data_IF_191646669379
#
_entry.id   IF_191646669379
#
_cell.length_a   1.000
_cell.length_b   1.000
_cell.length_c   1.000
_cell.angle_alpha   90.00
_cell.angle_beta   90.00
_cell.angle_gamma   90.00
#
_symmetry.space_group_name_H-M   'P 1'
#
loop_
_entity.id
_entity.type
_entity.pdbx_description
1 polymer ?
#
# COMPACT_ATOMS: atom_id res chain seq x y z
N UNK A 1 -21.16 48.07 2.43
CA UNK A 1 -20.37 48.09 1.14
C UNK A 1 -19.52 47.01 1.29
N UNK A 2 -20.10 45.55 1.07
CA UNK A 2 -18.89 44.59 1.19
C UNK A 2 -18.16 44.21 0.16
N UNK A 3 -16.88 44.26 0.48
CA UNK A 3 -15.64 43.44 -0.86
C UNK A 3 -15.70 42.04 -1.37
N UNK A 4 -16.44 41.86 -2.16
CA UNK A 4 -15.82 40.23 -1.78
C UNK A 4 -14.35 39.28 -2.87
N UNK A 5 -13.30 38.77 -1.88
CA UNK A 5 -12.26 38.42 -2.97
C UNK A 5 -11.87 37.01 -2.19
N UNK A 6 -12.16 36.26 -3.48
CA UNK A 6 -11.43 35.00 -4.02
C UNK A 6 -10.67 34.11 -3.08
N UNK A 7 -11.61 33.24 -2.94
CA UNK A 7 -11.06 31.51 -3.03
C UNK A 7 -11.58 30.03 -3.37
N UNK A 8 -11.31 30.32 -4.85
CA UNK A 8 -11.58 28.65 -5.42
C UNK A 8 -10.75 28.38 -6.33
N UNK A 9 -10.08 27.74 -5.84
CA UNK A 9 -8.65 26.84 -6.25
C UNK A 9 -8.30 25.53 -5.65
N UNK A 10 -9.19 25.08 -5.31
CA UNK A 10 -9.03 23.57 -5.13
C UNK A 10 -9.97 22.53 -5.51
N UNK A 11 -10.09 22.20 -7.30
CA UNK A 11 -10.14 21.38 -8.16
C UNK A 11 -9.82 20.92 -9.03
N UNK A 12 -8.23 20.71 -9.41
CA UNK A 12 -8.27 20.23 -10.82
C UNK A 12 -7.14 19.14 -10.62
N UNK A 13 -7.16 18.61 -9.26
CA UNK A 13 -6.30 17.80 -9.25
C UNK A 13 -7.06 16.02 -9.16
N UNK A 14 -8.09 16.10 -9.17
CA UNK A 14 -8.86 14.64 -8.81
C UNK A 14 -9.29 14.25 -10.05
N UNK A 15 -9.46 14.87 -11.52
CA UNK A 15 -9.71 14.36 -12.55
C UNK A 15 -8.78 13.73 -13.54
N UNK A 16 -7.67 14.46 -13.31
CA UNK A 16 -6.16 13.82 -14.21
C UNK A 16 -5.78 12.15 -13.98
N UNK A 17 -6.38 11.31 -12.85
CA UNK A 17 -6.13 10.19 -12.33
C UNK A 17 -7.80 9.21 -12.69
N UNK A 18 -8.65 9.48 -12.98
CA UNK A 18 -9.49 8.35 -14.29
C UNK A 18 -9.56 8.84 -15.82
N UNK A 19 -8.31 9.02 -15.96
CA UNK A 19 -8.29 9.08 -17.37
C UNK A 19 -7.25 7.79 -17.72
N UNK A 20 -6.28 8.11 -16.77
CA UNK A 20 -5.38 7.07 -16.95
C UNK A 20 -5.47 5.54 -17.11
N UNK A 21 -6.64 4.80 -16.47
CA UNK A 21 -7.61 3.79 -16.69
C UNK A 21 -7.99 3.55 -17.75
N UNK A 22 -8.55 4.42 -18.58
CA UNK A 22 -9.67 4.25 -19.98
C UNK A 22 -8.72 3.95 -20.64
N UNK A 23 -7.27 4.70 -21.19
CA UNK A 23 -5.84 4.50 -21.73
C UNK A 23 -5.42 3.49 -22.12
N UNK A 24 -5.56 2.25 -21.07
CA UNK A 24 -5.25 1.15 -21.03
C UNK A 24 -5.69 -0.25 -21.66
N UNK A 25 -7.17 0.14 -21.44
CA UNK A 25 -7.66 -0.52 -22.17
C UNK A 25 -8.00 -0.41 -23.43
N UNK A 26 -8.32 0.34 -23.96
CA UNK A 26 -8.12 0.53 -25.55
C UNK A 26 -7.11 0.47 -26.39
N UNK A 27 -6.11 0.04 -25.90
CA UNK A 27 -4.65 -0.06 -26.55
C UNK A 27 -4.41 -2.01 -26.50
N UNK A 28 -4.98 -2.89 -26.02
CA UNK A 28 -5.07 -4.15 -25.93
C UNK A 28 -6.17 -4.55 -26.64
N UNK A 29 -7.47 -4.02 -26.71
CA UNK A 29 -8.47 -4.83 -27.34
C UNK A 29 -8.04 -4.61 -29.19
N UNK A 30 -7.37 -3.87 -29.57
CA UNK A 30 -6.15 -3.95 -30.86
C UNK A 30 -5.92 -4.70 -31.41
N UNK A 31 -5.26 -6.07 -30.60
CA UNK A 31 -4.73 -6.47 -30.94
C UNK A 31 -5.21 -8.07 -32.04
N UNK A 32 -4.64 -7.88 -32.97
CA UNK A 32 -4.99 -8.91 -34.20
C UNK A 32 -4.29 -10.78 -33.85
N UNK A 33 -5.51 -11.35 -34.48
CA UNK A 33 -5.33 -12.95 -33.65
C UNK A 33 -5.80 -13.59 -34.68
N UNK A 34 -4.81 -14.40 -34.99
CA UNK A 34 -4.76 -15.73 -36.38
C UNK A 34 -6.43 -15.86 -36.23
N UNK A 35 -6.88 -16.45 -37.63
CA UNK A 35 -8.53 -17.13 -37.57
C UNK A 35 -9.20 -15.91 -37.77
N UNK A 36 -8.96 -14.45 -37.69
CA UNK A 36 -10.33 -13.27 -37.51
C UNK A 36 -11.12 -13.64 -35.84
N UNK A 37 -9.91 -14.37 -34.70
CA UNK A 37 -10.86 -14.39 -33.38
C UNK A 37 -10.61 -12.87 -32.99
N UNK A 38 -11.72 -12.67 -32.10
CA UNK A 38 -11.95 -11.24 -31.12
C UNK A 38 -12.07 -11.95 -29.87
N UNK A 39 -12.13 -11.07 -29.16
CA UNK A 39 -12.13 -10.96 -27.82
C UNK A 39 -12.90 -9.68 -27.06
N UNK A 40 -13.87 -9.64 -26.19
CA UNK A 40 -14.93 -8.36 -25.35
C UNK A 40 -14.08 -7.76 -24.50
N UNK A 41 -12.65 -8.66 -23.50
CA UNK A 41 -12.04 -7.81 -22.69
C UNK A 41 -10.71 -8.50 -22.76
N UNK A 42 -9.93 -7.01 -22.01
CA UNK A 42 -8.08 -7.69 -22.44
C UNK A 42 -7.75 -6.85 -20.94
N UNK A 43 -7.23 -7.72 -20.56
CA UNK A 43 -6.00 -7.17 -19.57
C UNK A 43 -4.46 -7.29 -20.15
N UNK A 44 -3.43 -5.93 -20.18
CA UNK A 44 -1.89 -6.24 -19.82
C UNK A 44 -1.55 -6.28 -18.48
N UNK A 45 -1.17 -7.40 -19.08
CA UNK A 45 -0.32 -8.32 -17.56
C UNK A 45 1.03 -7.64 -16.59
N UNK A 46 0.85 -7.26 -15.34
CA UNK A 46 2.22 -5.90 -14.86
C UNK A 46 3.62 -6.67 -15.10
N UNK A 47 3.61 -7.86 -15.28
CA UNK A 47 5.05 -8.10 -15.56
C UNK A 47 5.26 -9.33 -16.56
N UNK A 48 6.02 -9.36 -17.33
CA UNK A 48 6.47 -10.75 -18.26
C UNK A 48 6.15 -10.24 -19.71
N UNK A 49 5.84 -8.89 -19.88
CA UNK A 49 5.11 -8.27 -21.16
C UNK A 49 3.80 -8.77 -21.70
N UNK A 50 3.39 -9.59 -20.81
CA UNK A 50 2.40 -10.51 -21.09
C UNK A 50 0.85 -9.64 -21.31
N UNK A 51 -0.04 -10.00 -22.12
CA UNK A 51 -1.61 -9.91 -22.04
C UNK A 51 -2.30 -11.15 -22.09
N UNK A 52 -3.67 -10.96 -21.71
CA UNK A 52 -4.61 -11.52 -21.18
C UNK A 52 -5.72 -10.96 -21.92
N UNK A 53 -6.07 -11.88 -22.77
CA UNK A 53 -7.87 -11.49 -23.60
C UNK A 53 -9.08 -12.88 -23.59
N UNK A 54 -10.23 -11.78 -23.46
CA UNK A 54 -11.07 -13.10 -22.79
C UNK A 54 -12.58 -12.80 -22.89
N UNK A 55 -13.16 -13.67 -23.54
CA UNK A 55 -14.86 -13.65 -23.39
C UNK A 55 -15.52 -14.49 -23.08
N UNK A 56 -16.32 -14.22 -21.88
CA UNK A 56 -16.98 -14.94 -20.86
C UNK A 56 -18.17 -15.11 -21.32
N UNK A 57 -18.69 -16.59 -21.07
CA UNK A 57 -20.34 -16.88 -21.51
C UNK A 57 -21.07 -17.26 -20.73
N UNK A 58 -21.62 -16.29 -20.36
CA UNK A 58 -22.25 -16.56 -19.09
C UNK A 58 -23.33 -17.65 -19.23
N UNK A 59 -24.03 -18.04 -20.57
CA UNK A 59 -25.15 -19.25 -20.59
C UNK A 59 -24.66 -20.26 -20.24
N UNK A 60 -23.66 -20.93 -20.43
CA UNK A 60 -22.34 -22.02 -19.64
C UNK A 60 -21.32 -22.08 -19.32
N UNK A 61 -21.18 -21.04 -18.44
CA UNK A 61 -20.18 -20.50 -17.53
C UNK A 61 -18.47 -20.84 -18.08
N UNK A 62 -18.51 -20.85 -19.33
CA UNK A 62 -16.97 -20.97 -20.31
C UNK A 62 -16.66 -19.54 -20.19
N UNK A 63 -15.22 -19.24 -20.96
CA UNK A 63 -14.69 -18.66 -20.76
C UNK A 63 -13.72 -19.02 -22.05
N UNK A 64 -13.80 -18.30 -23.41
CA UNK A 64 -12.84 -18.02 -24.80
C UNK A 64 -11.68 -17.59 -23.68
N UNK A 65 -10.20 -17.71 -24.39
CA UNK A 65 -9.29 -17.27 -24.21
C UNK A 65 -7.86 -16.82 -24.81
N UNK A 66 -7.49 -15.88 -24.86
CA UNK A 66 -6.06 -15.85 -25.39
C UNK A 66 -5.33 -15.26 -24.78
N UNK A 67 -3.99 -16.48 -24.00
CA UNK A 67 -2.78 -15.36 -23.90
C UNK A 67 -1.76 -15.34 -24.37
N UNK A 68 -1.07 -13.99 -24.17
CA UNK A 68 0.26 -13.94 -25.29
C UNK A 68 1.39 -13.26 -24.30
N UNK A 69 2.13 -13.71 -24.74
CA UNK A 69 3.41 -13.52 -23.74
C UNK A 69 4.62 -13.45 -24.99
N UNK A 70 5.47 -12.65 -24.99
CA UNK A 70 7.34 -12.71 -25.46
C UNK A 70 7.80 -12.95 -24.76
N UNK A 71 8.44 -14.20 -25.91
CA UNK A 71 9.61 -15.78 -25.64
C UNK A 71 10.21 -16.30 -26.55
N UNK A 72 11.62 -16.35 -26.65
CA UNK A 72 11.84 -16.76 -27.93
C UNK A 72 11.85 -18.42 -28.16
N UNK A 73 12.27 -18.49 -29.50
CA UNK A 73 11.95 -19.91 -30.29
C UNK A 73 12.61 -20.56 -29.06
N UNK A 74 13.79 -20.66 -28.54
CA UNK A 74 14.36 -21.64 -27.53
C UNK A 74 13.54 -21.40 -26.14
N UNK A 75 12.57 -20.66 -25.96
CA UNK A 75 12.13 -20.48 -24.89
C UNK A 75 10.36 -20.89 -24.79
N UNK A 76 9.35 -21.36 -23.68
CA UNK A 76 8.07 -21.64 -23.44
C UNK A 76 7.77 -20.46 -22.69
N UNK A 77 6.33 -20.42 -22.50
CA UNK A 77 5.29 -19.67 -22.03
C UNK A 77 4.15 -20.59 -21.51
N UNK A 78 3.62 -20.06 -20.22
CA UNK A 78 2.79 -20.91 -19.52
C UNK A 78 1.53 -20.08 -18.83
N UNK A 79 0.27 -20.55 -19.20
CA UNK A 79 -0.95 -19.60 -18.44
C UNK A 79 -1.35 -20.59 -17.73
N UNK A 80 -1.90 -20.24 -16.26
CA UNK A 80 -2.44 -21.31 -15.35
C UNK A 80 -3.60 -20.48 -14.76
N UNK A 81 -4.53 -21.56 -14.46
CA UNK A 81 -5.79 -21.74 -13.41
C UNK A 81 -5.60 -22.45 -12.08
N UNK A 82 -5.40 -22.16 -10.87
CA UNK A 82 -5.22 -22.81 -10.00
C UNK A 82 -6.56 -22.63 -9.23
N UNK A 83 -7.17 -23.95 -9.03
CA UNK A 83 -8.44 -23.60 -8.16
C UNK A 83 -8.09 -23.43 -6.93
N UNK A 84 -7.26 -24.26 -5.99
CA UNK A 84 -6.40 -24.06 -5.30
C UNK A 84 -5.66 -22.71 -4.69
N UNK A 85 -5.79 -21.94 -5.59
CA UNK A 85 -5.65 -20.57 -5.73
C UNK A 85 -4.06 -19.84 -4.73
N UNK A 86 -3.00 -20.69 -4.69
CA UNK A 86 -1.89 -20.53 -4.43
C UNK A 86 -0.76 -21.49 -4.41
N UNK A 87 0.77 -21.49 -5.29
CA UNK A 87 1.65 -22.34 -5.25
C UNK A 87 1.63 -23.03 -6.61
N UNK A 88 2.43 -23.64 -7.07
CA UNK A 88 2.78 -24.25 -8.14
C UNK A 88 2.08 -25.83 -8.28
N UNK A 89 1.63 -26.04 -6.84
CA UNK A 89 1.24 -27.39 -6.48
C UNK A 89 -0.11 -27.82 -6.58
N UNK A 90 -0.87 -28.28 -7.21
CA UNK A 90 -2.45 -28.60 -7.92
C UNK A 90 -2.58 -27.42 -8.84
N UNK A 91 -1.96 -26.55 -9.63
CA UNK A 91 -2.05 -25.92 -10.49
C UNK A 91 -2.53 -26.80 -12.33
N UNK A 92 -3.23 -25.89 -12.58
CA UNK A 92 -3.76 -26.90 -14.41
C UNK A 92 -3.33 -25.71 -15.07
N UNK A 93 -2.44 -26.13 -15.87
CA UNK A 93 -1.25 -25.11 -16.71
C UNK A 93 -1.29 -25.78 -18.12
N UNK A 94 -1.34 -24.64 -19.39
CA UNK A 94 -1.69 -24.32 -20.53
C UNK A 94 0.49 -23.79 -21.11
N UNK A 95 1.01 -24.96 -21.18
CA UNK A 95 2.10 -24.42 -21.76
C UNK A 95 2.60 -24.22 -23.30
N UNK A 96 2.64 -23.29 -23.89
CA UNK A 96 3.09 -23.27 -25.52
C UNK A 96 4.75 -22.93 -25.40
N UNK A 97 5.08 -24.03 -26.40
CA UNK A 97 6.49 -23.80 -26.78
C UNK A 97 6.60 -24.33 -28.01
N UNK A 98 7.51 -24.61 -28.86
CA UNK A 98 7.78 -25.06 -30.16
C UNK A 98 8.89 -26.28 -30.24
N UNK A 99 9.07 -27.10 -31.28
CA UNK A 99 10.37 -27.83 -30.92
C UNK A 99 10.35 -28.11 -32.91
N UNK A 100 11.16 -28.13 -33.32
CA UNK A 100 11.66 -28.39 -34.52
C UNK A 100 10.42 -27.44 -35.32
N UNK A 101 10.16 -26.08 -35.48
CA UNK A 101 9.26 -25.14 -35.84
C UNK A 101 8.34 -25.30 -35.34
N UNK A 102 7.39 -26.29 -35.10
CA UNK A 102 6.07 -26.77 -34.93
C UNK A 102 5.87 -26.22 -33.35
N UNK A 103 5.00 -25.51 -33.50
CA UNK A 103 4.40 -25.00 -31.69
C UNK A 103 3.58 -25.97 -31.67
N UNK A 104 3.23 -25.80 -30.02
CA UNK A 104 2.08 -26.97 -29.34
C UNK A 104 1.73 -26.49 -27.80
N UNK A 105 0.54 -26.59 -27.93
CA UNK A 105 0.36 -27.04 -26.40
C UNK A 105 0.17 -28.13 -25.57
N UNK A 106 0.91 -27.97 -24.09
CA UNK A 106 0.74 -29.04 -23.53
C UNK A 106 -0.14 -28.92 -22.59
N UNK A 107 -0.73 -29.47 -21.67
CA UNK A 107 -1.80 -29.47 -20.93
C UNK A 107 -1.26 -30.66 -19.40
N UNK A 108 -1.19 -29.75 -18.59
CA UNK A 108 -0.62 -30.95 -17.55
C UNK A 108 -1.26 -30.08 -16.10
N UNK A 109 -1.75 -30.85 -14.71
CA UNK A 109 -1.16 -30.79 -13.51
C UNK A 109 -0.24 -30.81 -13.08
N UNK A 110 0.49 -29.71 -12.15
CA UNK A 110 1.49 -29.90 -11.61
C UNK A 110 1.22 -29.81 -10.08
N UNK A 111 1.79 -31.60 -9.81
CA UNK A 111 1.96 -32.27 -8.48
C UNK A 111 2.49 -31.53 -7.72
N UNK A 112 3.40 -30.75 -7.63
CA UNK A 112 4.79 -30.77 -7.45
C UNK A 112 5.32 -29.33 -7.71
N UNK A 113 5.99 -29.07 -6.49
CA UNK A 113 7.20 -27.73 -6.92
C UNK A 113 8.46 -27.85 -8.02
N UNK A 114 8.85 -29.29 -8.35
CA UNK A 114 9.30 -30.01 -9.29
C UNK A 114 8.66 -30.75 -9.91
N UNK A 115 7.58 -30.67 -11.06
CA UNK A 115 6.85 -31.13 -11.28
C UNK A 115 7.81 -32.07 -12.77
N UNK A 116 7.49 -33.19 -13.10
CA UNK A 116 7.59 -33.91 -14.42
C UNK A 116 6.42 -33.43 -15.50
N UNK A 117 6.87 -32.97 -16.65
CA UNK A 117 5.27 -32.72 -17.48
C UNK A 117 5.12 -33.71 -18.35
N UNK A 118 4.07 -34.27 -17.69
CA UNK A 118 3.20 -34.97 -18.91
C UNK A 118 2.19 -34.43 -18.91
N UNK A 119 1.83 -35.42 -20.51
CA UNK A 119 0.46 -34.66 -20.81
C UNK A 119 -1.21 -35.30 -20.08
N UNK A 120 -1.53 -34.63 -19.54
CA UNK A 120 -2.86 -35.23 -18.85
C UNK A 120 -3.84 -34.02 -18.91
N UNK A 121 -4.80 -34.89 -19.00
CA UNK A 121 -6.16 -33.70 -18.83
C UNK A 121 -6.34 -32.84 -17.78
N UNK A 122 -6.71 -31.66 -17.60
CA UNK A 122 -6.83 -30.55 -16.53
C UNK A 122 -8.02 -31.43 -15.74
N UNK A 123 -7.84 -30.65 -14.66
CA UNK A 123 -9.11 -30.83 -13.68
C UNK A 123 -10.71 -29.83 -13.99
N UNK A 124 -10.35 -29.54 -15.06
CA UNK A 124 -12.02 -29.10 -15.46
C UNK A 124 -11.68 -28.96 -17.41
N UNK A 125 -13.06 -28.60 -17.14
CA UNK A 125 -13.72 -29.32 -18.30
C UNK A 125 -12.56 -27.94 -19.50
N UNK A 126 -12.04 -28.52 -20.91
CA UNK A 126 -11.48 -27.63 -21.79
C UNK A 126 -12.72 -27.98 -22.86
N UNK A 127 -13.49 -27.66 -23.10
CA UNK A 127 -14.46 -28.12 -24.33
C UNK A 127 -14.01 -28.05 -25.58
N UNK A 128 -13.08 -26.82 -26.12
CA UNK A 128 -12.13 -26.85 -27.55
C UNK A 128 -10.86 -27.05 -27.03
N UNK A 129 -9.75 -27.98 -27.71
CA UNK A 129 -8.89 -28.34 -27.64
C UNK A 129 -7.71 -27.53 -27.62
N UNK A 130 -7.06 -26.64 -26.44
CA UNK A 130 -5.80 -25.90 -26.66
C UNK A 130 -5.29 -25.71 -27.61
N UNK A 131 -4.89 -24.45 -28.15
CA UNK A 131 -3.98 -24.48 -29.52
C UNK A 131 -3.32 -23.24 -29.66
N UNK A 132 -1.67 -22.99 -29.96
CA UNK A 132 -0.55 -21.94 -29.34
C UNK A 132 -0.27 -21.26 -31.15
N UNK A 133 0.15 -20.22 -30.85
CA UNK A 133 0.74 -19.99 -32.24
C UNK A 133 2.46 -19.49 -31.80
N UNK A 134 3.11 -19.16 -32.49
CA UNK A 134 4.80 -18.29 -32.63
C UNK A 134 4.42 -17.03 -33.72
N UNK A 135 3.99 -15.81 -33.20
CA UNK A 135 4.41 -15.05 -34.58
C UNK A 135 5.00 -13.91 -33.76
N UNK A 136 6.14 -12.63 -34.02
CA UNK A 136 6.57 -11.54 -33.95
C UNK A 136 6.95 -11.89 -32.68
N UNK A 137 7.89 -13.17 -32.02
CA UNK A 137 9.06 -13.22 -31.30
C UNK A 137 7.81 -13.51 -29.89
N UNK A 138 6.42 -13.58 -30.01
CA UNK A 138 5.69 -13.50 -28.90
C UNK A 138 4.91 -15.28 -29.38
N UNK A 139 4.40 -16.14 -27.91
CA UNK A 139 3.57 -17.02 -28.19
C UNK A 139 2.05 -16.69 -28.02
N UNK A 140 0.97 -16.92 -28.58
CA UNK A 140 0.02 -16.31 -28.19
C UNK A 140 -0.84 -18.26 -27.65
N UNK A 141 -1.33 -18.33 -26.47
CA UNK A 141 -1.96 -19.52 -26.27
C UNK A 141 -3.43 -19.37 -26.43
N UNK A 142 -4.21 -20.16 -27.16
CA UNK A 142 -5.88 -20.22 -27.07
C UNK A 142 -6.32 -21.66 -26.19
N UNK A 143 -7.45 -20.70 -25.59
CA UNK A 143 -8.32 -22.40 -24.85
C UNK A 143 -9.75 -21.55 -24.93
N UNK A 144 -10.73 -22.81 -24.75
CA UNK A 144 -12.17 -22.37 -24.13
C UNK A 144 -11.80 -23.07 -22.67
N UNK A 145 -12.25 -22.64 -21.77
CA UNK A 145 -12.49 -23.60 -20.78
C UNK A 145 -13.19 -23.25 -20.08
N UNK A 146 -14.41 -24.47 -18.78
CA UNK A 146 -14.95 -24.40 -17.95
C UNK A 146 -14.54 -23.71 -16.66
N UNK A 147 -15.20 -22.47 -16.37
CA UNK A 147 -14.56 -21.79 -14.96
C UNK A 147 -14.56 -22.98 -13.92
N UNK A 148 -13.30 -23.48 -13.07
CA UNK A 148 -13.69 -24.07 -12.09
C UNK A 148 -14.53 -23.77 -11.07
N UNK A 149 -15.38 -24.66 -10.68
CA UNK A 149 -16.63 -24.37 -9.35
C UNK A 149 -17.57 -23.43 -9.78
N UNK A 150 -17.59 -22.84 -10.98
CA UNK A 150 -18.65 -21.57 -11.37
C UNK A 150 -18.76 -20.34 -10.85
N UNK A 151 -17.22 -20.20 -10.40
CA UNK A 151 -17.28 -18.58 -9.82
C UNK A 151 -16.40 -17.98 -10.97
N UNK A 152 -16.63 -16.61 -11.44
CA UNK A 152 -16.18 -15.56 -12.34
C UNK A 152 -14.95 -15.32 -11.87
N UNK A 153 -14.30 -15.55 -10.60
CA UNK A 153 -13.22 -15.11 -9.98
C UNK A 153 -12.34 -16.39 -9.82
N UNK A 154 -11.21 -16.23 -10.90
CA UNK A 154 -10.48 -17.32 -10.93
C UNK A 154 -8.79 -16.77 -10.59
N UNK A 155 -7.84 -17.62 -9.74
CA UNK A 155 -6.80 -17.11 -9.60
C UNK A 155 -5.69 -17.75 -10.83
N UNK A 156 -5.55 -16.77 -11.86
CA UNK A 156 -4.61 -17.10 -12.93
C UNK A 156 -3.20 -16.68 -12.06
N UNK A 157 -2.31 -17.26 -12.62
CA UNK A 157 -0.59 -17.18 -12.75
C UNK A 157 0.16 -17.46 -14.03
N UNK A 158 0.76 -16.62 -14.86
CA UNK A 158 1.57 -16.98 -16.02
C UNK A 158 3.13 -17.14 -15.78
N UNK A 159 3.78 -17.64 -16.94
CA UNK A 159 5.22 -18.23 -16.66
C UNK A 159 6.01 -17.96 -18.28
N UNK A 160 6.98 -17.58 -18.07
CA UNK A 160 7.88 -17.77 -18.83
C UNK A 160 9.24 -18.25 -18.44
N UNK A 161 9.75 -18.91 -19.52
CA UNK A 161 11.04 -20.11 -18.82
C UNK A 161 12.03 -19.88 -20.40
N UNK A 162 12.94 -20.74 -20.18
CA UNK A 162 13.89 -21.61 -21.01
C UNK A 162 13.34 -22.62 -21.51
N UNK A 163 13.86 -23.40 -22.44
CA UNK A 163 14.06 -24.65 -23.00
C UNK A 163 15.33 -24.69 -23.16
N UNK A 164 15.83 -26.45 -22.28
CA UNK A 164 17.37 -26.92 -22.15
C UNK A 164 16.91 -27.64 -22.75
N UNK A 165 18.18 -28.49 -23.71
CA UNK A 165 18.27 -30.24 -24.29
C UNK A 165 16.99 -30.46 -24.73
N UNK A 166 16.31 -29.35 -25.47
CA UNK A 166 15.06 -29.53 -26.54
C UNK A 166 13.70 -30.00 -25.11
N UNK A 167 13.79 -29.67 -24.06
CA UNK A 167 12.78 -29.88 -23.04
C UNK A 167 12.74 -28.46 -22.24
N UNK A 168 11.19 -27.89 -21.44
CA UNK A 168 10.98 -27.26 -21.33
C UNK A 168 12.07 -27.24 -19.58
N UNK A 169 12.17 -26.41 -19.37
CA UNK A 169 13.41 -25.86 -17.90
C UNK A 169 12.48 -25.56 -16.80
N UNK A 170 12.86 -25.52 -16.25
CA UNK A 170 12.20 -24.49 -14.95
C UNK A 170 12.22 -22.95 -15.10
N UNK A 171 11.80 -22.42 -14.91
CA UNK A 171 11.38 -20.64 -15.35
C UNK A 171 12.22 -20.42 -13.75
N UNK A 172 12.79 -18.50 -14.00
CA UNK A 172 13.43 -18.05 -12.83
C UNK A 172 12.64 -18.02 -11.94
N UNK A 173 12.82 -18.33 -10.89
CA UNK A 173 12.32 -18.16 -9.57
C UNK A 173 12.53 -16.84 -8.51
N UNK A 174 12.54 -15.65 -9.30
CA UNK A 174 12.83 -15.00 -8.00
C UNK A 174 12.48 -13.30 -9.73
N UNK A 175 12.32 -12.16 -9.39
CA UNK A 175 11.99 -10.70 -10.26
C UNK A 175 10.49 -11.47 -10.79
N UNK A 176 10.11 -11.00 -12.05
CA UNK A 176 9.07 -10.96 -12.78
C UNK A 176 8.04 -12.40 -12.73
N UNK A 177 9.25 -13.36 -12.80
CA UNK A 177 8.16 -14.70 -12.64
C UNK A 177 7.59 -14.75 -11.29
N UNK A 178 7.98 -14.59 -10.03
CA UNK A 178 7.48 -14.83 -9.01
C UNK A 178 6.58 -13.44 -8.84
N UNK A 179 6.03 -12.57 -9.62
CA UNK A 179 5.30 -11.34 -9.56
C UNK A 179 4.30 -11.61 -10.25
N UNK A 180 4.07 -12.72 -11.02
CA UNK A 180 3.26 -13.29 -12.53
C UNK A 180 2.01 -14.30 -11.88
N UNK A 181 1.24 -13.43 -10.96
CA UNK A 181 0.17 -13.60 -10.57
C UNK A 181 -1.05 -12.82 -10.36
N UNK A 182 -2.25 -12.85 -11.06
CA UNK A 182 -3.36 -12.19 -10.13
C UNK A 182 -5.06 -12.87 -9.85
N UNK A 183 -5.81 -12.27 -9.47
CA UNK A 183 -6.95 -12.77 -9.40
C UNK A 183 -7.76 -12.03 -9.90
N UNK A 184 -8.58 -12.97 -11.29
CA UNK A 184 -9.64 -12.06 -12.33
C UNK A 184 -10.30 -12.89 -12.13
N UNK A 185 -11.71 -11.44 -12.08
CA UNK A 185 -12.98 -11.74 -12.20
C UNK A 185 -13.17 -11.65 -13.92
N UNK A 186 -13.60 -13.27 -14.63
CA UNK A 186 -13.88 -13.07 -16.25
C UNK A 186 -15.00 -12.28 -16.61
N UNK A 187 -15.64 -11.85 -15.83
CA UNK A 187 -17.29 -11.56 -15.71
C UNK A 187 -17.39 -9.69 -15.81
N UNK A 188 -16.47 -9.11 -14.72
CA UNK A 188 -16.29 -7.69 -14.60
C UNK A 188 -14.95 -7.38 -15.44
N UNK A 189 -13.81 -8.10 -15.67
CA UNK A 189 -12.74 -8.14 -15.83
C UNK A 189 -12.15 -7.18 -14.53
N UNK A 190 -12.49 -7.04 -14.10
CA UNK A 190 -11.40 -6.99 -12.56
C UNK A 190 -10.13 -7.85 -12.06
N UNK A 191 -9.24 -7.00 -11.86
CA UNK A 191 -7.85 -8.11 -11.63
C UNK A 191 -7.13 -7.29 -10.12
N UNK A 192 -6.96 -8.31 -9.72
CA UNK A 192 -6.27 -7.81 -8.18
C UNK A 192 -4.69 -8.68 -8.27
N UNK A 193 -4.01 -8.35 -7.89
CA UNK A 193 -2.68 -9.00 -7.17
C UNK A 193 -3.13 -10.60 -7.11
N UNK A 194 -2.33 -11.68 -7.27
CA UNK A 194 -2.34 -13.06 -6.81
C UNK A 194 -1.86 -13.14 -5.79
N UNK A 195 -2.72 -13.60 -4.05
CA UNK A 195 -2.99 -13.43 -3.20
C UNK A 195 -3.00 -14.71 -2.66
N UNK A 196 -1.97 -15.37 -1.66
CA UNK A 196 -1.78 -16.67 -1.30
C UNK A 196 -2.85 -17.18 -0.95
N UNK A 197 -3.75 -17.92 -1.48
CA UNK A 197 -5.56 -18.69 -1.23
C UNK A 197 -5.48 -19.17 0.10
N UNK A 198 -4.75 -19.73 1.02
CA UNK A 198 -4.66 -20.50 2.09
C UNK A 198 -5.09 -19.49 3.08
N UNK A 199 -5.55 -18.33 2.75
CA UNK A 199 -5.92 -17.46 4.13
C UNK A 199 -7.66 -17.43 3.82
N UNK A 200 -8.11 -17.69 2.44
CA UNK A 200 -9.96 -17.28 2.18
C UNK A 200 -10.95 -18.04 2.56
N UNK A 201 -10.71 -19.49 3.59
CA UNK A 201 -11.65 -20.16 3.28
C UNK A 201 -12.35 -20.31 4.94
N UNK A 202 -11.23 -19.22 5.67
CA UNK A 202 -11.91 -19.13 6.94
C UNK A 202 -12.41 -17.78 7.34
N UNK A 203 -13.13 -16.93 6.27
CA UNK A 203 -13.54 -15.77 5.96
C UNK A 203 -14.89 -15.54 6.02
N UNK A 204 -15.48 -16.33 5.25
CA UNK A 204 -16.98 -16.55 5.08
C UNK A 204 -18.06 -16.05 5.96
N UNK A 205 -17.36 -15.98 7.09
CA UNK A 205 -18.67 -16.00 7.90
C UNK A 205 -18.33 -14.40 8.67
N UNK A 206 -18.07 -13.73 8.25
CA UNK A 206 -17.86 -12.32 9.15
C UNK A 206 -18.07 -11.29 7.99
N UNK A 207 -19.63 -11.00 7.57
CA UNK A 207 -20.36 -9.43 7.63
C UNK A 207 -19.48 -8.17 6.73
N UNK A 208 -19.74 -8.34 5.58
CA UNK A 208 -19.96 -6.55 4.80
C UNK A 208 -19.60 -5.18 5.14
N UNK A 209 -18.54 -5.80 6.22
CA UNK A 209 -17.80 -4.08 6.42
C UNK A 209 -16.65 -3.96 5.76
N UNK A 210 -15.96 -3.21 5.60
CA UNK A 210 -14.15 -2.58 5.16
C UNK A 210 -13.69 -3.37 3.81
N UNK A 211 -14.30 -3.28 2.65
CA UNK A 211 -13.23 -3.40 1.27
C UNK A 211 -12.19 -2.61 1.96
N UNK A 212 -11.11 -3.53 1.94
CA UNK A 212 -9.69 -3.11 1.96
C UNK A 212 -8.69 -4.73 1.86
N UNK A 213 -8.10 -5.02 0.13
CA UNK A 213 -7.16 -6.19 0.27
C UNK A 213 -6.18 -5.73 0.71
N UNK A 214 -5.50 -6.85 1.02
CA UNK A 214 -3.71 -6.93 1.91
C UNK A 214 -2.89 -5.64 1.83
N UNK A 215 -2.88 -5.49 0.49
CA UNK A 215 -2.04 -4.27 -0.02
C UNK A 215 -2.71 -3.32 0.12
N UNK A 216 -3.79 -3.07 0.41
CA UNK A 216 -4.51 -1.87 0.84
C UNK A 216 -4.48 -1.53 2.11
N UNK A 217 -4.25 -3.22 3.42
CA UNK A 217 -4.49 -3.09 4.68
C UNK A 217 -2.97 -2.60 4.91
N UNK A 218 -1.81 -2.74 4.16
CA UNK A 218 -0.83 -2.86 4.25
C UNK A 218 -0.37 -0.52 3.69
N UNK A 219 -1.18 -0.56 3.41
CA UNK A 219 -1.17 0.77 2.48
C UNK A 219 -2.38 1.97 3.85
N UNK A 220 -3.16 1.48 4.26
CA UNK A 220 -3.68 1.77 5.57
C UNK A 220 -3.09 1.77 6.50
N UNK A 221 -2.40 1.20 6.55
CA UNK A 221 -1.39 0.89 8.10
C UNK A 221 -0.80 2.19 7.81
N UNK A 222 0.35 2.23 6.46
CA UNK A 222 1.45 3.37 6.35
C UNK A 222 1.04 4.72 6.57
N UNK A 223 -0.57 4.63 5.65
CA UNK A 223 -1.45 6.33 5.41
C UNK A 223 -1.68 6.68 7.24
N UNK A 224 -2.16 6.01 8.03
CA UNK A 224 -2.58 6.43 9.17
C UNK A 224 -1.92 6.63 10.30
N UNK A 225 -0.29 5.44 9.90
CA UNK A 225 0.57 5.93 11.41
C UNK A 225 1.41 7.24 10.64
N UNK A 226 1.57 7.51 9.55
CA UNK A 226 1.98 8.41 8.68
C UNK A 226 1.09 10.20 9.33
N UNK A 227 -0.17 9.88 8.75
CA UNK A 227 -0.84 11.30 9.20
C UNK A 227 -0.82 11.06 10.89
N UNK A 228 -1.38 9.96 11.25
CA UNK A 228 -1.18 10.19 12.97
C UNK A 228 -0.31 10.46 13.41
N UNK A 229 0.77 9.45 13.56
CA UNK A 229 2.30 10.03 14.18
C UNK A 229 2.83 10.53 14.18
N UNK A 230 3.48 10.94 12.09
CA UNK A 230 4.23 11.48 11.27
C UNK A 230 3.98 13.04 11.03
N UNK A 231 2.64 13.31 11.30
CA UNK A 231 2.19 14.67 11.03
C UNK A 231 1.54 15.29 12.49
N UNK A 232 -0.25 14.95 12.44
CA UNK A 232 -0.79 15.58 13.88
C UNK A 232 0.21 15.48 14.90
N UNK A 233 0.58 14.41 15.48
CA UNK A 233 1.59 14.60 16.93
C UNK A 233 2.72 15.49 17.45
N UNK A 234 3.56 15.97 15.92
CA UNK A 234 4.81 16.70 15.84
C UNK A 234 3.70 18.74 16.00
N UNK A 235 2.53 17.82 14.49
CA UNK A 235 2.15 19.40 14.35
C UNK A 235 1.56 20.27 15.60
N UNK A 236 0.69 18.65 16.53
CA UNK A 236 0.00 19.41 17.74
C UNK A 236 1.54 19.92 19.00
N UNK A 237 2.26 19.31 18.88
CA UNK A 237 3.36 19.71 19.79
C UNK A 237 3.77 21.09 19.67
N UNK A 238 3.90 21.54 18.04
CA UNK A 238 4.81 23.13 17.63
C UNK A 238 4.06 23.76 18.00
N UNK A 239 2.17 23.68 18.00
CA UNK A 239 1.17 24.51 18.48
C UNK A 239 1.40 24.62 19.65
N UNK A 240 1.55 24.10 20.77
CA UNK A 240 1.88 24.16 22.20
C UNK A 240 3.42 25.15 22.35
N UNK A 241 4.45 24.82 21.65
CA UNK A 241 5.44 24.95 21.91
C UNK A 241 5.26 26.78 21.03
N UNK A 242 5.15 27.05 20.17
CA UNK A 242 4.73 28.52 19.25
C UNK A 242 3.46 28.93 19.41
N UNK A 243 2.38 28.61 19.64
CA UNK A 243 1.36 29.42 19.97
C UNK A 243 1.00 29.91 20.84
N UNK A 244 1.73 29.04 22.19
CA UNK A 244 1.59 29.28 23.60
C UNK A 244 1.84 31.11 24.50
N UNK A 245 2.86 31.50 23.33
CA UNK A 245 3.31 32.41 23.67
C UNK A 245 3.06 33.81 23.44
N UNK A 246 1.48 33.69 22.44
CA UNK A 246 0.73 34.39 22.13
C UNK A 246 0.14 34.55 23.12
N UNK A 247 -0.32 35.58 23.72
CA UNK A 247 -1.70 35.91 24.46
C UNK A 247 -2.86 35.99 23.81
N UNK A 248 -3.19 36.70 22.69
CA UNK A 248 -4.37 35.97 22.01
C UNK A 248 -4.58 34.90 21.74
N UNK A 249 -3.85 34.03 21.97
CA UNK A 249 -4.15 32.27 21.23
C UNK A 249 -4.85 31.37 22.73
N UNK A 250 -4.83 32.70 24.21
CA UNK A 250 -4.98 31.30 24.95
C UNK A 250 -6.75 31.72 25.36
N UNK A 251 -7.29 30.70 25.35
CA UNK A 251 -6.83 29.14 25.23
C UNK A 251 -6.88 28.23 23.97
N UNK A 252 -7.18 28.52 22.93
CA UNK A 252 -6.99 28.06 21.61
C UNK A 252 -5.76 27.32 21.29
N UNK A 253 -4.27 27.65 22.17
CA UNK A 253 -3.28 26.77 21.61
C UNK A 253 -3.91 25.35 22.31
N UNK A 254 -4.61 25.38 23.45
CA UNK A 254 -4.36 24.46 23.92
C UNK A 254 -5.14 23.23 23.89
N UNK A 255 -6.37 23.97 23.49
CA UNK A 255 -7.66 23.57 22.64
C UNK A 255 -7.06 22.31 21.11
N UNK A 256 -6.28 23.09 20.51
CA UNK A 256 -5.81 22.94 19.12
C UNK A 256 -4.63 21.79 19.49
N UNK A 257 -3.90 21.81 20.76
CA UNK A 257 -2.90 21.01 20.61
C UNK A 257 -3.50 19.70 20.75
N UNK A 258 -4.80 19.69 21.92
CA UNK A 258 -5.09 18.97 22.06
C UNK A 258 -6.21 17.80 21.27
N UNK A 259 -6.76 18.96 20.16
CA UNK A 259 -7.16 18.09 19.04
C UNK A 259 -6.40 17.50 18.46
N UNK A 260 -5.12 17.62 17.88
CA UNK A 260 -4.46 16.99 17.14
C UNK A 260 -3.85 15.91 18.05
N UNK A 261 -3.61 16.25 19.24
CA UNK A 261 -3.05 14.46 20.25
C UNK A 261 -3.60 13.60 19.68
N UNK A 262 -5.07 13.84 20.36
CA UNK A 262 -6.29 12.98 20.42
C UNK A 262 -6.57 12.63 18.54
N UNK A 263 -6.61 13.09 17.44
CA UNK A 263 -6.66 12.45 16.75
C UNK A 263 -5.23 12.14 16.12
N UNK A 264 -4.44 12.48 16.65
CA UNK A 264 -3.20 11.91 16.39
C UNK A 264 -3.07 10.67 16.76
N UNK A 265 -3.24 10.27 17.86
CA UNK A 265 -3.12 8.92 18.94
C UNK A 265 -4.50 8.06 18.32
N UNK A 266 -5.90 8.42 17.95
CA UNK A 266 -6.73 7.60 17.95
C UNK A 266 -6.34 7.01 16.00
N UNK A 267 -5.85 7.53 15.10
CA UNK A 267 -5.51 7.33 14.20
C UNK A 267 -4.12 6.09 14.22
N UNK A 268 -3.17 6.41 14.92
CA UNK A 268 -1.93 5.81 15.61
C UNK A 268 -2.21 4.57 16.25
N UNK A 269 -3.41 4.57 17.25
CA UNK A 269 -3.84 3.16 17.89
C UNK A 269 -4.34 2.33 16.78
N UNK A 270 -5.54 2.90 15.33
CA UNK A 270 -5.52 2.28 14.77
C UNK A 270 -5.08 1.36 13.50
N UNK A 271 -3.93 2.07 13.17
CA UNK A 271 -2.82 2.35 12.82
C UNK A 271 -1.98 0.42 13.08
N UNK A 272 -1.75 1.28 14.39
CA UNK A 272 -0.55 0.07 15.20
C UNK A 272 -1.70 -1.29 15.11
N UNK A 273 -3.11 -1.58 15.49
CA UNK A 273 -3.83 -2.40 15.51
C UNK A 273 -3.60 -3.06 14.42
N UNK A 274 -3.64 -2.32 13.18
CA UNK A 274 -3.91 -3.16 12.04
C UNK A 274 -2.39 -3.63 11.38
N UNK A 275 -1.34 -3.16 12.18
CA UNK A 275 -0.13 -3.53 11.89
C UNK A 275 0.08 -4.80 12.80
N UNK A 276 -0.27 -4.75 13.89
CA UNK A 276 -0.01 -6.33 14.41
C UNK A 276 -1.06 -7.04 13.83
N UNK A 277 -1.85 -6.76 13.29
CA UNK A 277 -2.99 -7.92 12.87
C UNK A 277 -1.79 -8.44 11.33
N UNK A 278 -1.33 -7.64 10.54
CA UNK A 278 -0.63 -7.76 9.20
C UNK A 278 0.61 -8.14 9.96
N UNK A 279 1.05 -8.50 11.13
CA UNK A 279 2.01 -8.84 11.60
C UNK A 279 2.05 -10.45 11.73
N UNK A 280 0.71 -11.16 12.20
CA UNK A 280 0.33 -11.82 12.69
C UNK A 280 -0.11 -12.55 11.50
N UNK A 281 -0.42 -12.01 11.00
CA UNK A 281 -1.05 -13.04 9.18
C UNK A 281 0.36 -13.20 8.60
N UNK A 282 1.83 -12.82 8.58
CA UNK A 282 2.91 -12.80 7.88
C UNK A 282 3.96 -13.96 8.04
N UNK A 283 3.42 -15.38 8.02
CA UNK A 283 4.45 -16.67 8.49
C UNK A 283 6.14 -16.24 7.62
N UNK A 284 6.79 -16.27 7.98
CA UNK A 284 8.36 -16.30 7.86
C UNK A 284 9.12 -14.92 8.10
N UNK A 285 8.81 -14.00 8.29
CA UNK A 285 9.79 -12.82 8.57
C UNK A 285 8.92 -11.87 9.59
N UNK A 286 9.81 -12.09 10.43
CA UNK A 286 9.34 -11.19 11.63
C UNK A 286 10.26 -9.78 11.44
N UNK A 287 9.13 -8.47 10.98
CA UNK A 287 10.39 -7.40 11.34
C UNK A 287 10.03 -7.16 12.76
N UNK A 288 10.96 -7.46 13.72
CA UNK A 288 10.56 -7.00 15.07
C UNK A 288 11.25 -6.10 15.53
N UNK A 289 12.51 -5.24 14.78
CA UNK A 289 12.26 -4.24 15.06
C UNK A 289 11.34 -3.22 15.07
N UNK A 290 10.78 -3.08 13.57
CA UNK A 290 9.56 -2.04 13.32
C UNK A 290 8.82 -2.56 14.62
N UNK A 291 8.06 -3.36 14.70
CA UNK A 291 7.46 -4.13 15.94
C UNK A 291 7.36 -3.74 16.97
N UNK A 292 8.87 -4.11 17.71
CA UNK A 292 8.77 -3.46 18.78
C UNK A 292 9.04 -2.08 18.93
N UNK A 293 9.53 -1.21 18.36
CA UNK A 293 9.29 0.36 18.43
C UNK A 293 7.81 1.12 18.08
N UNK A 294 7.31 0.08 17.63
CA UNK A 294 5.81 0.81 17.67
C UNK A 294 5.50 0.30 18.59
N UNK A 295 5.21 -0.73 19.30
CA UNK A 295 4.73 -1.24 20.89
C UNK A 295 5.42 -0.11 22.07
N UNK A 296 6.53 0.10 21.61
CA UNK A 296 7.28 1.17 22.24
C UNK A 296 6.53 2.90 22.46
N UNK A 297 6.44 2.78 21.40
CA UNK A 297 5.54 3.93 20.81
C UNK A 297 3.88 4.41 21.26
N UNK A 298 3.31 3.24 20.94
CA UNK A 298 1.90 3.08 21.81
C UNK A 298 1.78 3.21 23.33
N UNK A 299 2.51 2.55 23.84
CA UNK A 299 3.03 2.43 25.47
C UNK A 299 3.23 4.13 26.02
N UNK A 300 4.27 4.87 25.81
CA UNK A 300 4.79 5.93 25.32
C UNK A 300 3.40 6.96 25.12
N UNK A 301 2.79 6.71 24.09
CA UNK A 301 1.70 7.67 23.99
C UNK A 301 0.39 7.46 24.71
N UNK A 302 -0.23 6.24 24.72
CA UNK A 302 -1.10 5.96 26.46
C UNK A 302 -0.17 6.55 27.53
N UNK A 303 0.36 6.69 27.80
CA UNK A 303 1.51 7.43 29.18
C UNK A 303 1.53 9.01 28.88
N UNK A 304 1.19 9.24 27.68
CA UNK A 304 0.78 11.10 27.65
C UNK A 304 -0.66 11.20 27.48
N UNK A 305 -1.91 10.31 26.90
CA UNK A 305 -2.33 10.58 27.33
C UNK A 305 -2.70 10.26 28.84
N UNK A 306 -2.57 9.73 29.75
CA UNK A 306 -2.67 10.07 30.86
C UNK A 306 -2.00 10.65 31.64
N UNK A 307 -1.16 11.60 30.50
CA UNK A 307 -0.41 12.82 31.37
C UNK A 307 -1.65 14.13 31.47
N UNK A 308 -2.75 13.93 30.84
CA UNK A 308 -4.08 14.94 30.69
C UNK A 308 -5.05 14.64 32.16
N UNK A 309 -4.95 13.41 32.37
CA UNK A 309 -5.62 13.19 33.74
C UNK A 309 -5.07 13.44 34.65
N UNK A 310 -3.42 13.39 34.80
CA UNK A 310 -2.42 13.83 36.10
C UNK A 310 -2.14 15.44 36.31
N UNK A 311 -3.05 15.79 35.52
CA UNK A 311 -2.03 17.47 35.08
C UNK A 311 -2.08 18.40 36.21
N UNK A 312 -1.32 18.62 37.17
CA UNK A 312 -1.45 18.90 38.47
C UNK A 312 -1.69 20.92 37.96
N UNK A 313 -2.33 21.51 39.09
CA UNK A 313 -2.40 22.99 39.15
C UNK A 313 -1.68 23.65 38.94
N UNK A 314 -1.28 24.76 38.24
CA UNK A 314 -0.37 25.74 37.70
C UNK A 314 0.42 26.08 38.95
N UNK A 315 -0.02 25.82 40.45
CA UNK A 315 0.63 26.13 41.45
C UNK A 315 1.57 25.03 42.02
N UNK A 316 1.04 23.85 41.62
CA UNK A 316 1.56 22.40 42.37
C UNK A 316 3.16 22.54 41.97
N UNK A 317 3.56 21.93 43.18
CA UNK A 317 5.24 21.52 43.34
C UNK A 317 5.48 20.92 41.72
N UNK A 318 4.71 19.69 42.01
CA UNK A 318 4.50 18.53 41.25
C UNK A 318 4.48 19.04 39.77
N UNK A 319 3.73 20.08 39.62
CA UNK A 319 3.96 20.31 38.25
C UNK A 319 5.25 20.79 37.39
N UNK A 320 6.29 20.82 38.20
CA UNK A 320 7.51 20.75 37.13
C UNK A 320 7.90 19.56 36.92
N UNK A 321 7.72 18.53 37.83
CA UNK A 321 8.06 17.27 37.70
C UNK A 321 7.12 16.37 36.13
N UNK A 322 5.79 16.95 36.22
CA UNK A 322 4.57 16.87 35.35
C UNK A 322 5.14 17.28 33.72
N UNK A 323 5.66 18.50 33.89
CA UNK A 323 6.07 19.48 33.12
C UNK A 323 7.37 18.23 32.20
N UNK A 324 8.42 17.68 32.86
CA UNK A 324 9.65 17.15 32.55
C UNK A 324 9.41 15.96 32.33
N UNK A 325 8.87 15.15 32.57
CA UNK A 325 7.42 13.56 32.03
C UNK A 325 7.25 14.12 30.97
N UNK A 326 5.99 15.44 31.02
CA UNK A 326 4.97 15.31 29.48
C UNK A 326 6.44 15.72 28.45
N UNK A 327 7.24 16.04 28.40
CA UNK A 327 8.13 17.08 27.31
C UNK A 327 9.29 15.82 27.30
N UNK A 328 9.52 15.18 27.49
CA UNK A 328 10.84 14.11 27.38
C UNK A 328 9.91 12.99 26.86
N UNK A 329 8.83 12.25 27.26
CA UNK A 329 8.07 11.00 26.63
C UNK A 329 7.21 11.92 25.44
N UNK A 330 7.09 13.19 25.30
CA UNK A 330 6.57 13.55 24.20
C UNK A 330 7.74 13.94 23.00
N UNK A 331 8.52 14.39 23.16
CA UNK A 331 9.69 14.42 22.18
C UNK A 331 10.36 12.79 22.01
N UNK A 332 10.28 11.87 22.78
CA UNK A 332 10.58 10.71 22.40
C UNK A 332 9.66 9.82 21.42
N UNK A 333 8.44 9.56 21.84
CA UNK A 333 7.31 9.48 21.08
C UNK A 333 7.39 9.97 19.50
N UNK A 334 7.66 11.31 19.38
CA UNK A 334 8.24 12.31 17.98
C UNK A 334 9.28 11.58 17.11
N UNK A 335 9.89 11.34 17.89
CA UNK A 335 11.56 10.74 17.66
C UNK A 335 11.67 8.94 16.93
N UNK A 336 10.68 8.64 18.06
CA UNK A 336 11.14 7.27 17.72
C UNK A 336 9.43 6.67 16.37
N UNK A 337 8.72 7.80 16.67
CA UNK A 337 7.46 7.59 15.26
C UNK A 337 8.33 8.13 14.14
N UNK A 338 9.45 8.80 13.72
CA UNK A 338 9.55 9.36 12.71
C UNK A 338 10.88 7.84 12.33
N UNK A 339 11.56 7.66 13.44
CA UNK A 339 12.38 6.40 12.65
C UNK A 339 11.61 5.24 12.33
N UNK A 340 10.79 4.72 13.06
CA UNK A 340 9.50 3.57 12.98
C UNK A 340 8.93 3.67 11.66
N UNK A 341 8.26 5.35 11.12
CA UNK A 341 7.83 5.44 9.67
C UNK A 341 8.63 4.94 8.60
N UNK A 342 10.32 5.38 8.98
CA UNK A 342 11.34 5.21 7.77
C UNK A 342 11.17 3.72 7.97
N UNK A 343 11.63 2.61 9.14
CA UNK A 343 11.84 1.89 8.86
C UNK A 343 10.51 0.89 7.94
N UNK A 344 9.38 1.38 8.50
CA UNK A 344 8.07 0.69 7.69
C UNK A 344 8.20 1.15 6.08
N UNK A 345 8.49 2.08 5.44
CA UNK A 345 8.46 3.05 4.09
C UNK A 345 9.93 1.58 3.53
N UNK A 346 10.84 1.29 4.33
CA UNK A 346 12.12 0.60 3.98
C UNK A 346 11.06 -1.15 3.75
N UNK A 347 10.55 -1.25 4.85
CA UNK A 347 9.72 -2.72 4.66
C UNK A 347 8.86 -2.83 3.51
N UNK A 348 7.77 -1.67 3.12
CA UNK A 348 6.94 -1.63 2.41
C UNK A 348 7.99 -1.72 1.13
N UNK A 349 8.55 -1.11 0.93
CA UNK A 349 9.57 -0.89 -0.61
C UNK A 349 7.93 0.09 -1.52
N UNK A 350 7.56 0.77 -1.05
CA UNK A 350 6.27 1.66 -2.34
C UNK A 350 6.69 1.77 -3.22
N UNK A 351 6.03 2.26 -4.14
CA UNK A 351 6.43 3.06 -5.44
C UNK A 351 7.00 4.21 -5.70
N UNK A 352 7.88 4.23 -6.01
CA UNK A 352 8.58 5.51 -6.09
C UNK A 352 8.09 6.83 -5.75
N UNK A 353 8.32 7.47 -4.54
CA UNK A 353 8.11 9.20 -3.97
C UNK A 353 7.59 8.62 -2.77
N UNK A 354 7.21 7.91 -2.18
CA UNK A 354 6.50 8.01 -0.64
C UNK A 354 7.90 8.41 0.24
N UNK A 355 8.76 7.63 0.12
CA UNK A 355 10.32 7.91 1.28
C UNK A 355 10.68 9.79 0.80
N UNK A 356 10.34 10.42 0.07
CA UNK A 356 10.69 11.29 -0.57
C UNK A 356 9.60 12.33 0.03
N UNK A 357 8.59 11.83 0.03
CA UNK A 357 7.51 12.65 0.24
C UNK A 357 7.76 12.70 2.33
N UNK A 358 7.50 11.68 2.54
CA UNK A 358 8.00 11.65 4.30
C UNK A 358 9.07 12.78 4.57
N UNK A 359 10.22 12.63 3.83
CA UNK A 359 11.38 13.82 4.25
C UNK A 359 11.07 15.34 3.77
N UNK A 360 9.88 15.59 2.75
CA UNK A 360 9.73 16.90 2.05
C UNK A 360 8.95 17.35 3.15
N UNK A 361 7.88 16.23 3.95
CA UNK A 361 7.37 16.70 5.24
C UNK A 361 7.88 17.22 6.23
N UNK A 362 8.79 16.70 6.77
CA UNK A 362 9.28 16.76 7.89
C UNK A 362 10.64 17.82 7.07
N UNK A 363 10.83 18.26 6.65
CA UNK A 363 12.08 19.57 6.02
C UNK A 363 10.87 20.54 6.31
N UNK A 364 9.57 20.49 5.65
CA UNK A 364 8.60 21.36 6.11
C UNK A 364 8.72 21.53 7.05
N UNK A 365 8.29 20.65 7.93
CA UNK A 365 7.96 20.85 9.70
C UNK A 365 8.96 21.59 10.88
N UNK A 366 10.50 21.40 9.90
CA UNK A 366 11.88 21.35 10.77
C UNK A 366 12.01 23.25 10.28
N UNK A 367 11.69 23.67 8.83
CA UNK A 367 11.83 24.86 8.29
C UNK A 367 10.66 26.18 9.16
N UNK A 368 9.26 25.14 9.18
CA UNK A 368 8.15 26.28 9.85
C UNK A 368 8.84 26.12 11.38
N UNK A 369 9.36 25.12 12.06
CA UNK A 369 9.94 24.99 13.56
C UNK A 369 11.15 26.17 13.49
N UNK A 370 12.03 26.15 13.00
CA UNK A 370 12.99 27.04 12.90
C UNK A 370 12.80 28.41 12.71
N UNK A 371 11.43 29.18 12.16
CA UNK A 371 11.15 30.39 11.44
C UNK A 371 10.27 30.96 12.97
N UNK A 372 9.33 29.80 13.29
CA UNK A 372 8.27 30.44 14.68
C UNK A 372 9.04 30.46 15.74
N UNK A 373 10.52 29.49 16.01
CA UNK A 373 11.59 29.56 16.97
C UNK A 373 11.93 31.19 17.20
N UNK A 374 12.75 31.53 15.94
CA UNK A 374 13.10 32.69 15.54
C UNK A 374 12.38 34.18 15.99
N UNK A 375 11.17 34.11 15.68
CA UNK A 375 9.79 34.70 15.94
C UNK A 375 9.78 34.87 17.69
N UNK A 376 9.36 33.72 17.90
CA UNK A 376 9.11 33.42 19.53
C UNK A 376 10.38 34.23 20.67
N UNK A 377 11.54 33.65 20.36
CA UNK A 377 12.86 34.58 20.47
C UNK A 377 12.65 35.98 20.66
N UNK A 378 12.39 36.47 19.64
CA UNK A 378 12.10 37.93 19.16
C UNK A 378 11.20 38.19 20.37
N UNK A 379 10.01 37.95 19.98
CA UNK A 379 8.54 38.28 20.93
C UNK A 379 9.45 38.02 22.66
N UNK A 380 9.27 37.28 23.55
CA UNK A 380 9.89 36.89 24.45
C UNK A 380 11.32 37.55 25.02
N UNK A 381 12.16 37.71 23.85
CA UNK A 381 12.96 39.41 24.78
C UNK A 381 12.89 40.68 24.26
N UNK A 382 11.59 40.96 23.65
CA UNK A 382 11.06 42.03 23.63
C UNK A 382 10.43 42.08 24.80
N UNK A 383 9.73 41.01 24.99
CA UNK A 383 9.14 41.28 26.54
C UNK A 383 9.64 41.48 28.04
N UNK A 384 11.17 40.70 28.19
CA UNK A 384 12.09 41.20 28.90
C UNK A 384 12.67 41.94 29.04
N UNK A 385 12.86 42.82 27.52
CA UNK A 385 13.16 44.04 28.03
C UNK A 385 12.43 45.23 28.49
N UNK A 386 11.01 45.15 27.94
CA UNK A 386 9.49 46.04 28.88
C UNK A 386 9.46 45.72 30.24
N UNK A 387 9.70 44.48 30.39
CA UNK A 387 9.05 44.26 32.07
C UNK A 387 10.81 44.59 32.79
N UNK A 388 12.10 44.52 32.30
CA UNK A 388 12.47 45.61 32.81
C UNK A 388 12.44 46.74 33.12
N UNK A 389 12.38 47.57 31.80
CA UNK A 389 12.23 49.00 32.09
C UNK A 389 11.11 49.94 32.76
N UNK A 390 9.82 48.68 33.14
CA UNK A 390 8.73 49.08 33.90
C UNK A 390 9.06 48.71 35.50
N UNK A 391 9.78 47.78 35.78
CA UNK A 391 10.75 47.63 36.66
C UNK A 391 11.66 48.42 37.40
N UNK A 392 12.12 48.95 36.69
CA UNK A 392 13.03 50.10 37.22
C UNK A 392 12.67 51.35 36.95
N UNK A 393 11.05 51.85 36.56
CA UNK A 393 10.24 53.02 36.77
C UNK A 393 9.58 52.83 38.17
N UNK A 394 9.07 51.73 38.65
CA UNK A 394 8.87 51.50 39.94
C UNK A 394 9.68 51.83 41.29
N UNK A 395 11.02 51.39 41.17
CA UNK A 395 12.13 51.85 41.78
C UNK A 395 12.75 52.88 42.42
N UNK A 396 12.37 54.48 41.48
CA UNK A 396 12.61 55.86 41.97
C UNK A 396 11.28 56.56 42.91
N UNK A 397 10.92 56.04 43.14
CA UNK A 397 9.83 56.71 44.22
C UNK A 397 9.63 56.27 45.80
N UNK A 398 11.41 56.18 46.76
CA UNK A 398 11.16 56.45 47.65
C UNK A 398 12.70 57.33 48.14
N UNK A 399 12.48 58.67 48.01
CA UNK A 399 13.22 59.23 49.07
C UNK A 399 12.90 60.62 49.30
N UNK A 400 12.58 60.37 50.79
CA UNK A 400 12.56 61.47 52.06
C UNK A 400 12.08 62.86 51.47
#
# INVERSE_FOLDING_TARGET
MARPGHSTAWLPLLVLLFAAGAAAQSGCLSAAFTGGRTFLKCNQLPVLGASLHWTYHAGNGTADIAFRAPSGADGWVGWVITPSGSGMAGSNVFVASQSGGAVSVLTTILRTTAPTLDNTALSFDVPVPASAEYAGGAYTIYATVALPGNPTSQHTVWQAGPISGGRISPHPVSGQNVQSAQNLDFLSGTSTGGSNSRLHRRNTIKIQHTIVGDNDRELLHGVLNGVGWGVLIPLGAMIARYLRVFESADPAWFYLHIACQISGYALGVAGWGLGLKLGSESKGLTYSTHRNIGIAIFCLATLQVFALFLRPDKKNKYRVYWNAYHHSVGYSVIVLAAVNIFKGLNILKPVTGWKTSYIVILATLAGVALVLEAITWAIVLRRRKRNQAHGGANGTGVQL
#
